data_IF_659353809191
#
_entry.id   IF_659353809191
#
_cell.length_a   1.000
_cell.length_b   1.000
_cell.length_c   1.000
_cell.angle_alpha   90.00
_cell.angle_beta   90.00
_cell.angle_gamma   90.00
#
_symmetry.space_group_name_H-M   'P 1'
#
loop_
_entity.id
_entity.type
_entity.pdbx_description
1 polymer ?
#
# COMPACT_ATOMS: atom_id res chain seq x y z
N UNK A 1 16.46 15.13 -18.34
CA UNK A 1 15.72 14.68 -16.95
C UNK A 1 16.41 15.11 -15.24
N UNK A 2 15.38 15.54 -14.42
CA UNK A 2 16.21 15.84 -12.98
C UNK A 2 15.73 14.72 -12.14
N UNK A 3 16.34 14.84 -11.17
CA UNK A 3 15.84 13.85 -10.19
C UNK A 3 14.26 13.32 -9.84
N UNK A 4 14.13 14.89 -9.08
CA UNK A 4 12.72 15.14 -9.38
C UNK A 4 11.55 14.41 -10.27
N UNK A 5 11.94 14.73 -11.72
CA UNK A 5 10.85 14.11 -12.66
C UNK A 5 10.94 12.91 -12.82
N UNK A 6 12.48 12.09 -12.44
CA UNK A 6 12.78 10.44 -12.74
C UNK A 6 11.66 9.80 -11.13
N UNK A 7 11.62 10.44 -10.19
CA UNK A 7 11.11 9.82 -9.01
C UNK A 7 9.13 10.09 -9.18
N UNK A 8 9.07 11.35 -9.86
CA UNK A 8 7.45 11.67 -9.97
C UNK A 8 6.83 10.70 -11.16
N UNK A 9 7.79 10.58 -12.17
CA UNK A 9 7.49 9.57 -13.20
C UNK A 9 7.54 8.00 -12.92
N UNK A 10 8.29 7.54 -11.65
CA UNK A 10 8.45 6.12 -11.39
C UNK A 10 7.13 6.03 -10.65
N UNK A 11 6.78 6.55 -9.78
CA UNK A 11 5.64 6.78 -8.64
C UNK A 11 4.18 6.59 -9.73
N UNK A 12 4.10 7.71 -10.56
CA UNK A 12 2.95 7.15 -11.38
C UNK A 12 2.63 5.96 -12.29
N UNK A 13 4.23 5.33 -12.57
CA UNK A 13 4.04 3.86 -13.36
C UNK A 13 3.71 3.03 -12.10
N UNK A 14 4.28 3.43 -10.77
CA UNK A 14 3.82 2.24 -9.76
C UNK A 14 2.51 1.96 -9.52
N UNK A 15 1.79 3.17 -9.43
CA UNK A 15 0.24 3.73 -9.24
C UNK A 15 -0.27 2.52 -10.52
N UNK A 16 -0.10 2.90 -11.29
CA UNK A 16 -0.33 1.62 -12.70
C UNK A 16 -0.49 0.46 -12.67
N UNK A 17 0.39 -0.09 -11.99
CA UNK A 17 0.83 -1.21 -11.31
C UNK A 17 -0.13 -1.84 -9.95
N UNK A 18 0.21 -1.25 -8.89
CA UNK A 18 -0.21 -1.46 -7.65
C UNK A 18 -1.20 -1.18 -7.16
N UNK A 19 -2.28 0.03 -8.28
CA UNK A 19 -3.96 0.37 -8.03
C UNK A 19 -4.50 -0.89 -8.21
N UNK A 20 -4.67 -1.51 -9.15
CA UNK A 20 -5.60 -3.06 -9.46
C UNK A 20 -5.26 -3.97 -8.45
N UNK A 21 -4.09 -4.59 -8.13
CA UNK A 21 -3.20 -5.01 -7.25
C UNK A 21 -4.01 -4.85 -5.68
N UNK A 22 -4.05 -3.64 -5.01
CA UNK A 22 -4.40 -3.28 -3.70
C UNK A 22 -6.21 -3.02 -3.99
N UNK A 23 -6.70 -2.64 -4.31
CA UNK A 23 -7.96 -2.93 -4.96
C UNK A 23 -8.58 -4.60 -5.09
N UNK A 24 -7.87 -5.14 -5.87
CA UNK A 24 -8.04 -6.83 -5.60
C UNK A 24 -8.12 -7.20 -4.11
N UNK A 25 -6.97 -7.03 -3.68
CA UNK A 25 -6.88 -7.31 -2.26
C UNK A 25 -7.90 -6.39 -1.21
N UNK A 26 -8.78 -5.32 -1.50
CA UNK A 26 -9.42 -5.01 -0.28
C UNK A 26 -10.86 -6.20 -0.63
N UNK A 27 -10.78 -6.42 -1.96
CA UNK A 27 -12.15 -6.91 -2.33
C UNK A 27 -11.92 -8.43 -2.11
N UNK A 28 -10.77 -8.85 -1.45
CA UNK A 28 -10.61 -10.17 -1.45
C UNK A 28 -10.59 -10.47 0.40
N UNK A 29 -10.18 -9.62 1.22
CA UNK A 29 -10.67 -9.48 2.64
C UNK A 29 -11.77 -9.73 3.21
N UNK A 30 -12.98 -9.98 2.25
CA UNK A 30 -14.12 -10.90 2.57
C UNK A 30 -13.74 -12.43 2.37
N UNK A 31 -12.63 -12.78 1.81
CA UNK A 31 -12.93 -14.38 1.61
C UNK A 31 -11.42 -14.80 2.28
N UNK A 32 -11.46 -16.33 2.80
CA UNK A 32 -10.21 -16.32 3.73
C UNK A 32 -9.07 -17.15 3.29
N UNK A 33 -8.22 -16.48 2.53
CA UNK A 33 -6.92 -16.95 2.10
C UNK A 33 -6.24 -15.30 1.65
N UNK A 34 -5.66 -14.73 2.14
CA UNK A 34 -5.33 -13.50 2.31
C UNK A 34 -3.74 -13.55 1.63
N UNK A 35 -3.57 -13.07 0.65
CA UNK A 35 -1.73 -13.43 -0.34
C UNK A 35 -1.38 -12.24 1.03
N UNK A 36 0.10 -12.80 1.20
CA UNK A 36 0.88 -12.58 2.85
C UNK A 36 0.91 -11.25 3.09
N UNK A 37 0.61 -10.35 4.21
CA UNK A 37 0.34 -9.60 4.75
C UNK A 37 1.31 -8.48 4.57
N UNK A 38 2.84 -9.23 4.31
CA UNK A 38 4.43 -8.07 3.80
C UNK A 38 4.00 -7.18 2.38
N UNK A 39 3.04 -8.24 1.08
CA UNK A 39 2.91 -7.82 -0.05
C UNK A 39 1.59 -6.50 -0.46
N UNK A 40 0.88 -6.58 1.20
CA UNK A 40 -0.35 -5.33 1.21
C UNK A 40 0.41 -4.29 1.76
N UNK A 41 1.19 -4.11 2.87
CA UNK A 41 1.88 -3.23 3.42
C UNK A 41 2.98 -2.54 2.25
N UNK A 42 3.56 -3.74 1.68
CA UNK A 42 4.71 -2.76 0.75
C UNK A 42 3.71 -2.40 -0.65
N UNK A 43 2.71 -2.58 -0.92
CA UNK A 43 1.90 -1.62 -2.03
C UNK A 43 1.49 -0.76 -1.21
N UNK A 44 0.93 -0.77 0.14
CA UNK A 44 0.63 0.64 0.25
C UNK A 44 1.48 1.52 0.94
N UNK A 45 3.05 1.07 1.35
CA UNK A 45 3.62 2.14 1.49
C UNK A 45 4.37 2.56 0.24
N UNK A 46 4.36 2.20 -0.93
CA UNK A 46 4.82 2.51 -2.46
C UNK A 46 3.74 3.73 -2.77
N UNK A 47 2.31 3.55 -2.53
CA UNK A 47 1.43 4.61 -2.69
C UNK A 47 1.52 5.77 -1.65
N UNK A 48 1.89 5.72 -0.94
CA UNK A 48 2.07 6.47 0.32
C UNK A 48 3.04 7.80 0.06
N UNK A 49 4.05 7.06 -0.67
CA UNK A 49 5.43 7.77 -0.89
C UNK A 49 4.98 8.69 -2.16
N UNK A 50 4.03 7.85 -3.12
CA UNK A 50 3.83 8.56 -4.25
C UNK A 50 3.10 10.04 -3.85
N UNK A 51 1.75 9.92 -3.00
CA UNK A 51 1.16 10.81 -2.43
C UNK A 51 1.86 11.91 -1.99
N UNK A 52 3.16 11.18 -0.65
CA UNK A 52 3.79 12.30 -0.41
C UNK A 52 4.61 13.31 -1.72
N UNK A 53 5.30 12.39 -2.65
CA UNK A 53 5.70 13.53 -3.36
C UNK A 53 4.94 14.06 -4.23
N UNK A 54 3.82 13.95 -4.15
CA UNK A 54 3.05 14.60 -5.23
C UNK A 54 3.12 13.97 -6.36
N UNK A 55 2.85 12.86 -6.56
CA UNK A 55 3.22 12.26 -7.97
C UNK A 55 1.81 11.89 -8.57
N UNK A 56 0.64 12.11 -7.93
CA UNK A 56 -1.08 12.13 -7.91
C UNK A 56 -1.08 12.56 -6.63
N UNK A 57 -2.80 12.52 -6.79
CA UNK A 57 -3.65 12.95 -5.54
C UNK A 57 -4.77 11.54 -5.08
N UNK A 58 -5.37 11.97 -3.99
CA UNK A 58 -6.15 10.69 -3.52
C UNK A 58 -6.83 10.54 -4.60
N UNK A 59 -7.86 11.17 -5.79
CA UNK A 59 -8.79 11.14 -6.60
C UNK A 59 -8.14 9.88 -7.71
N UNK A 60 -6.93 9.67 -7.66
CA UNK A 60 -6.13 8.54 -8.65
C UNK A 60 -6.09 7.25 -7.86
N UNK A 61 -6.83 7.06 -6.55
CA UNK A 61 -6.65 5.80 -6.15
C UNK A 61 -7.76 5.48 -6.50
N UNK A 62 -7.69 4.10 -6.90
CA UNK A 62 -8.96 2.85 -6.91
C UNK A 62 -10.05 3.27 -5.74
N UNK A 63 -11.37 3.03 -6.23
CA UNK A 63 -12.50 3.14 -5.36
C UNK A 63 -12.53 2.37 -4.19
N UNK A 64 -12.81 2.66 -2.79
CA UNK A 64 -12.94 2.35 -1.89
C UNK A 64 -11.22 2.25 -0.82
N UNK A 65 -10.45 2.73 -1.92
CA UNK A 65 -8.93 2.96 -1.46
C UNK A 65 -8.81 4.54 -0.83
N UNK A 66 -8.62 4.95 0.21
CA UNK A 66 -8.25 6.02 0.51
C UNK A 66 -7.23 6.45 1.45
N UNK A 67 -6.59 7.17 1.78
CA UNK A 67 -5.46 7.35 2.34
C UNK A 67 -5.37 6.44 3.86
N UNK A 68 -6.52 6.63 4.79
CA UNK A 68 -6.51 5.94 5.99
C UNK A 68 -6.68 4.48 5.82
N UNK A 69 -7.38 3.98 5.05
CA UNK A 69 -6.97 2.64 4.39
C UNK A 69 -5.95 2.14 4.28
N UNK A 70 -4.78 3.03 3.62
CA UNK A 70 -3.67 2.33 3.04
C UNK A 70 -2.78 2.80 4.32
N UNK A 71 -2.82 3.67 5.17
CA UNK A 71 -2.13 3.78 6.52
C UNK A 71 -2.56 2.39 7.70
N UNK A 72 -3.61 2.22 7.31
CA UNK A 72 -4.25 0.71 8.42
C UNK A 72 -3.12 0.08 7.80
N UNK A 73 -3.26 -0.38 6.06
CA UNK A 73 -2.42 -1.57 6.16
C UNK A 73 -0.98 -1.32 6.35
N UNK A 74 -0.69 -0.11 6.42
CA UNK A 74 1.09 -0.19 7.06
C UNK A 74 0.91 -0.38 8.15
N UNK A 75 0.32 0.11 9.10
CA UNK A 75 0.23 0.06 10.58
C UNK A 75 -0.16 -1.16 10.79
N UNK A 76 -1.07 -2.43 9.90
CA UNK A 76 -1.37 -3.87 10.57
C UNK A 76 -0.33 -5.00 10.48
N UNK A 77 0.89 -4.60 9.86
CA UNK A 77 2.07 -5.25 9.30
C UNK A 77 2.83 -5.35 10.66
N UNK A 78 3.18 -3.88 11.34
CA UNK A 78 3.95 -3.70 12.28
C UNK A 78 3.18 -3.80 13.72
N UNK A 79 2.36 -3.99 13.60
CA UNK A 79 1.72 -4.44 14.89
C UNK A 79 1.28 -6.22 14.76
N UNK A 80 1.40 -6.67 14.32
CA UNK A 80 1.25 -8.22 13.70
C UNK A 80 2.70 -8.34 14.02
N UNK A 81 3.89 -7.80 13.68
CA UNK A 81 5.28 -7.97 13.84
C UNK A 81 5.89 -7.85 14.91
N UNK A 82 5.19 -6.96 15.82
CA UNK A 82 5.65 -6.28 17.21
C UNK A 82 4.49 -7.12 18.36
N UNK A 83 3.80 -7.85 17.29
CA UNK A 83 2.91 -8.92 18.61
C UNK A 83 4.21 -10.61 18.64
N UNK A 84 4.41 -11.00 17.06
CA UNK A 84 5.02 -11.76 16.85
C UNK A 84 6.18 -12.21 18.00
N UNK A 85 6.82 -11.50 18.71
CA UNK A 85 7.41 -12.10 19.89
C UNK A 85 7.44 -12.44 21.39
N UNK A 86 5.87 -12.60 21.12
CA UNK A 86 5.76 -13.71 22.91
C UNK A 86 4.68 -14.11 22.37
N UNK A 87 5.00 -15.48 22.22
CA UNK A 87 4.06 -17.18 23.16
C UNK A 87 5.14 -17.92 22.62
N UNK A 88 6.46 -18.45 23.21
CA UNK A 88 6.38 -20.00 22.84
C UNK A 88 7.08 -20.39 24.72
N UNK A 89 6.28 -21.18 25.79
CA UNK A 89 7.18 -21.99 26.62
C UNK A 89 5.67 -22.75 26.76
#
# INVERSE_FOLDING_TARGET
MTRWLATYGFHRRALAVAGPRIAAYLQRQGGGVVDEPATAQALATGILRGLDCGAYTDSALPPGCDRAVLDQLVQRNTVDAATGGTDQR
#
